data_IF_388242966753
#
_entry.id   IF_388242966753
#
_cell.length_a   1.000
_cell.length_b   1.000
_cell.length_c   1.000
_cell.angle_alpha   90.00
_cell.angle_beta   90.00
_cell.angle_gamma   90.00
#
_symmetry.space_group_name_H-M   'P 1'
#
loop_
_entity.id
_entity.type
_entity.pdbx_description
1 polymer ?
#
# COMPACT_ATOMS: atom_id res chain seq x y z
N UNK A 1 -43.11 23.50 36.28
CA UNK A 1 -42.27 24.48 36.08
C UNK A 1 -40.59 24.17 36.66
N UNK A 2 -40.08 23.36 35.82
CA UNK A 2 -38.81 23.08 36.89
C UNK A 2 -37.67 23.61 35.96
N UNK A 3 -36.39 24.40 36.25
CA UNK A 3 -35.91 25.05 36.34
C UNK A 3 -34.32 23.95 35.53
N UNK A 4 -33.71 24.58 34.24
CA UNK A 4 -32.76 23.65 33.72
C UNK A 4 -32.04 24.00 34.74
N UNK A 5 -30.33 22.63 34.96
CA UNK A 5 -29.50 22.50 35.36
C UNK A 5 -28.03 23.96 35.05
N UNK A 6 -27.54 23.94 35.61
CA UNK A 6 -26.63 25.03 35.76
C UNK A 6 -25.85 24.30 34.40
N UNK A 7 -24.88 24.78 33.38
CA UNK A 7 -24.12 24.91 32.61
C UNK A 7 -22.79 24.80 33.21
N UNK A 8 -21.79 23.59 33.09
CA UNK A 8 -20.07 23.42 33.09
C UNK A 8 -19.64 24.44 32.20
N UNK A 9 -18.38 24.83 33.49
CA UNK A 9 -17.76 26.18 33.01
C UNK A 9 -16.87 25.30 32.22
N UNK A 10 -16.35 25.75 30.97
CA UNK A 10 -15.24 24.65 30.40
C UNK A 10 -13.79 25.88 30.45
N UNK A 11 -13.68 26.74 31.27
CA UNK A 11 -12.66 27.50 31.39
C UNK A 11 -11.30 27.05 32.31
N UNK A 12 -11.78 26.49 32.84
CA UNK A 12 -10.60 25.33 33.75
C UNK A 12 -9.86 24.31 33.58
N UNK A 13 -8.48 24.27 33.18
CA UNK A 13 -7.65 22.81 32.67
C UNK A 13 -7.54 22.25 34.31
N UNK A 14 -7.81 20.98 33.86
CA UNK A 14 -7.27 20.02 34.95
C UNK A 14 -6.08 19.60 35.53
N UNK A 15 -6.52 19.80 37.00
CA UNK A 15 -5.12 19.87 37.82
C UNK A 15 -4.59 18.71 37.21
N UNK A 16 -3.34 18.84 37.20
CA UNK A 16 -1.89 17.91 36.64
C UNK A 16 -1.66 17.60 38.28
N UNK A 17 -1.81 16.09 38.86
CA UNK A 17 -0.73 15.66 40.06
C UNK A 17 0.39 15.97 40.15
N UNK A 18 0.97 16.72 41.03
CA UNK A 18 2.59 16.89 41.07
C UNK A 18 3.32 15.74 41.83
N UNK A 19 4.57 14.72 41.32
CA UNK A 19 5.14 13.85 42.19
C UNK A 19 6.32 14.89 42.33
N UNK A 20 7.11 14.46 43.37
CA UNK A 20 8.08 15.18 43.87
C UNK A 20 9.55 15.03 43.45
N UNK A 21 9.95 16.41 43.31
CA UNK A 21 11.77 16.69 43.27
C UNK A 21 12.39 16.17 42.35
N UNK A 22 13.20 16.82 42.09
CA UNK A 22 14.38 16.61 41.53
C UNK A 22 15.18 18.15 41.54
N UNK A 23 16.73 18.10 41.34
CA UNK A 23 17.37 19.58 41.96
C UNK A 23 18.28 20.30 40.80
N UNK A 24 18.42 21.35 41.34
CA UNK A 24 18.62 22.89 40.73
C UNK A 24 20.23 22.43 39.72
N UNK A 25 20.38 22.96 38.80
CA UNK A 25 21.64 23.80 37.91
C UNK A 25 22.30 24.47 38.27
N UNK A 26 23.69 24.12 38.99
CA UNK A 26 24.68 25.12 39.56
C UNK A 26 25.46 24.46 40.16
N UNK A 27 26.62 23.54 39.42
CA UNK A 27 28.14 23.88 39.69
C UNK A 27 29.08 23.82 38.64
N UNK A 28 29.52 24.75 38.26
CA UNK A 28 30.86 24.91 37.56
C UNK A 28 31.73 24.43 38.64
N UNK A 29 32.88 23.53 38.17
CA UNK A 29 34.19 23.46 38.78
C UNK A 29 35.10 23.25 37.78
N UNK A 30 35.98 24.15 37.97
CA UNK A 30 37.10 24.58 36.71
C UNK A 30 38.13 23.33 36.73
N UNK A 31 38.60 23.30 35.42
CA UNK A 31 39.60 21.95 35.47
C UNK A 31 40.58 22.60 35.93
N UNK A 32 42.06 21.48 36.45
CA UNK A 32 43.47 21.73 36.85
C UNK A 32 44.00 21.94 35.69
N UNK A 33 45.00 22.81 35.73
CA UNK A 33 46.27 23.33 35.11
C UNK A 33 47.71 22.14 35.50
N UNK A 34 48.57 21.66 34.72
CA UNK A 34 49.84 21.22 35.58
C UNK A 34 50.57 21.10 33.97
N UNK A 35 51.68 22.04 33.93
CA UNK A 35 52.21 21.51 33.16
C UNK A 35 53.89 20.74 32.82
N UNK A 36 54.85 20.94 31.92
CA UNK A 36 55.87 20.07 31.65
C UNK A 36 55.51 18.54 30.99
N UNK A 37 56.54 18.30 30.06
CA UNK A 37 57.66 18.92 29.34
C UNK A 37 58.32 18.14 28.58
N UNK A 38 58.71 17.40 27.38
CA UNK A 38 59.84 17.02 26.74
C UNK A 38 59.29 16.93 24.94
N UNK A 39 60.02 16.72 24.05
CA UNK A 39 59.85 17.20 22.81
C UNK A 39 60.68 16.00 22.16
N UNK A 40 59.83 15.17 20.53
CA UNK A 40 60.05 14.89 19.77
C UNK A 40 61.55 13.58 19.24
N UNK A 41 61.05 12.78 18.64
CA UNK A 41 61.78 12.67 17.41
C UNK A 41 61.29 12.45 15.92
N UNK A 42 61.18 13.33 14.86
CA UNK A 42 60.56 13.15 13.70
C UNK A 42 61.50 12.14 12.82
N UNK A 43 61.12 11.91 11.42
CA UNK A 43 61.37 10.90 10.92
C UNK A 43 60.74 9.93 10.43
N UNK A 44 59.84 9.38 9.89
CA UNK A 44 59.57 8.47 8.69
C UNK A 44 58.93 8.28 7.74
N UNK A 45 58.93 8.58 6.63
CA UNK A 45 57.69 8.84 5.16
C UNK A 45 56.99 7.28 5.33
N UNK A 46 55.55 7.31 4.89
CA UNK A 46 54.76 6.77 4.12
C UNK A 46 54.02 7.06 3.49
N UNK A 47 53.61 7.41 2.23
CA UNK A 47 52.03 7.92 1.76
C UNK A 47 51.70 6.72 1.43
N UNK A 48 51.28 5.86 2.50
CA UNK A 48 50.19 5.08 2.62
C UNK A 48 48.77 5.91 1.68
N UNK A 49 48.28 5.53 0.65
CA UNK A 49 46.88 5.47 0.03
C UNK A 49 46.12 4.65 0.41
N UNK A 50 44.84 4.53 1.43
CA UNK A 50 44.26 4.37 1.83
C UNK A 50 43.32 4.82 1.18
N UNK A 51 42.68 4.46 -0.26
CA UNK A 51 41.26 5.12 -0.21
C UNK A 51 40.16 4.03 0.47
N UNK A 52 39.65 5.18 1.77
CA UNK A 52 38.28 4.80 2.05
C UNK A 52 37.72 4.79 0.82
N UNK A 53 37.42 3.84 -0.09
CA UNK A 53 36.70 3.68 -0.59
C UNK A 53 35.42 2.89 0.49
N UNK A 54 34.34 3.91 0.92
CA UNK A 54 32.92 3.07 1.27
C UNK A 54 32.56 2.33 0.23
N UNK A 55 33.34 1.37 0.25
CA UNK A 55 32.84 0.03 -0.18
C UNK A 55 31.20 0.08 0.09
N UNK A 56 29.82 0.80 0.08
CA UNK A 56 28.44 0.73 0.02
C UNK A 56 28.46 -0.85 0.04
N UNK A 57 28.03 -1.35 1.37
CA UNK A 57 28.15 -2.89 1.38
C UNK A 57 27.16 -3.38 0.52
N UNK A 58 27.39 -3.58 -0.78
CA UNK A 58 26.75 -4.56 -2.08
C UNK A 58 25.97 -5.97 -0.59
N UNK A 59 25.16 -5.86 -0.42
CA UNK A 59 24.84 -7.10 0.62
C UNK A 59 24.43 -7.90 -0.20
N UNK A 60 25.13 -9.34 0.00
CA UNK A 60 24.96 -10.05 -0.70
C UNK A 60 23.59 -10.56 -0.01
N UNK A 61 22.21 -9.81 -0.14
CA UNK A 61 20.88 -10.39 -0.28
C UNK A 61 20.51 -11.56 -1.21
N UNK A 62 19.73 -12.87 -0.49
CA UNK A 62 19.53 -13.76 -0.92
C UNK A 62 18.43 -13.66 -2.16
N UNK A 63 18.00 -14.46 -2.58
CA UNK A 63 16.72 -14.60 -3.70
C UNK A 63 15.26 -14.08 -3.22
N UNK A 64 15.33 -14.75 -1.67
CA UNK A 64 14.44 -14.71 -1.07
C UNK A 64 13.85 -13.63 -0.31
N UNK A 65 15.46 -12.81 0.68
CA UNK A 65 15.01 -11.75 1.31
C UNK A 65 14.61 -10.35 0.15
N UNK A 66 15.42 -10.62 -0.96
CA UNK A 66 14.42 -9.73 -2.04
C UNK A 66 13.36 -9.73 -2.71
N UNK A 67 13.10 -10.99 -2.78
CA UNK A 67 11.37 -10.96 -2.94
C UNK A 67 10.23 -10.58 -1.86
N UNK A 68 10.83 -11.07 -0.85
CA UNK A 68 10.15 -10.45 0.31
C UNK A 68 10.33 -9.03 0.24
N UNK A 69 11.28 -8.01 0.14
CA UNK A 69 11.19 -6.22 -0.11
C UNK A 69 10.44 -6.09 -1.36
N UNK A 70 10.41 -6.92 -2.26
CA UNK A 70 9.21 -6.32 -3.06
C UNK A 70 8.25 -6.77 -2.63
N UNK A 71 7.94 -7.49 -1.98
CA UNK A 71 6.29 -7.95 -1.51
C UNK A 71 6.03 -6.84 -0.95
N UNK A 72 7.25 -6.54 0.40
CA UNK A 72 6.48 -5.84 1.06
C UNK A 72 6.01 -3.92 0.13
N UNK A 73 6.92 -3.92 -0.51
CA UNK A 73 6.46 -2.80 -1.59
C UNK A 73 5.27 -2.35 -2.04
N UNK A 74 5.00 -4.08 -2.88
CA UNK A 74 3.78 -4.33 -3.43
C UNK A 74 2.29 -4.21 -2.51
N UNK A 75 2.75 -4.72 -1.07
CA UNK A 75 1.77 -4.73 -0.18
C UNK A 75 1.43 -3.33 0.66
N UNK A 76 2.76 -2.53 0.35
CA UNK A 76 2.40 -0.89 0.37
C UNK A 76 1.69 0.18 -0.34
N UNK A 77 2.18 -0.05 -1.43
CA UNK A 77 1.11 0.20 -3.26
C UNK A 77 -0.36 -0.25 -2.76
N UNK A 78 -0.18 -1.57 -2.78
CA UNK A 78 -1.36 -2.10 -2.75
C UNK A 78 -2.49 -1.44 -1.69
N UNK A 79 -1.87 -1.20 -0.35
CA UNK A 79 -2.58 -0.35 0.57
C UNK A 79 -3.15 0.70 0.29
N UNK A 80 -2.41 1.67 -0.55
CA UNK A 80 -2.53 2.79 -1.27
C UNK A 80 -4.47 2.73 -2.24
N UNK A 81 -4.35 1.74 -2.66
CA UNK A 81 -5.69 1.06 -3.65
C UNK A 81 -6.87 0.22 -2.51
N UNK A 82 -6.85 0.01 -1.66
CA UNK A 82 -7.18 -0.40 -0.80
C UNK A 82 -8.25 0.38 0.17
N UNK A 83 -7.56 1.20 0.37
CA UNK A 83 -8.56 2.57 1.23
C UNK A 83 -9.19 2.96 0.37
N UNK A 84 -9.31 3.09 -1.23
CA UNK A 84 -10.26 3.46 -1.89
C UNK A 84 -11.20 2.97 -2.13
N UNK A 85 -11.00 1.50 -1.97
CA UNK A 85 -12.14 0.54 -2.04
C UNK A 85 -12.84 0.13 -0.48
N UNK A 86 -12.29 0.75 0.26
CA UNK A 86 -13.21 0.67 1.44
C UNK A 86 -14.34 2.12 1.79
N UNK A 87 -13.61 3.19 0.75
CA UNK A 87 -14.10 4.43 1.28
C UNK A 87 -15.01 4.36 -0.06
N UNK A 88 -15.23 3.13 -1.29
CA UNK A 88 -16.40 3.09 -1.91
C UNK A 88 -17.31 2.28 -1.12
N UNK A 89 -16.89 1.43 -0.70
CA UNK A 89 -18.01 0.00 0.01
C UNK A 89 -18.82 0.60 1.24
N UNK A 90 -18.00 1.65 2.12
CA UNK A 90 -18.35 2.48 2.91
C UNK A 90 -20.08 3.20 2.38
N UNK A 91 -19.38 4.02 1.08
CA UNK A 91 -20.63 4.88 0.50
C UNK A 91 -21.82 3.74 -0.44
N UNK A 92 -20.97 2.81 -0.48
CA UNK A 92 -22.19 1.48 -1.32
C UNK A 92 -23.14 1.67 0.37
N UNK A 93 -22.48 0.76 1.15
CA UNK A 93 -23.55 0.65 2.04
C UNK A 93 -24.14 1.50 2.81
N UNK A 94 -24.39 3.05 2.76
CA UNK A 94 -24.88 4.20 3.61
C UNK A 94 -25.70 4.10 2.04
N UNK A 95 -26.02 4.10 0.72
CA UNK A 95 -27.07 4.35 0.01
C UNK A 95 -28.36 3.21 0.54
N UNK A 96 -28.57 2.21 0.98
CA UNK A 96 -29.34 1.50 1.65
C UNK A 96 -30.16 2.45 2.80
N UNK A 97 -30.03 3.18 3.44
CA UNK A 97 -30.70 4.08 4.13
C UNK A 97 -31.00 5.16 3.77
N UNK A 98 -30.42 5.82 2.61
CA UNK A 98 -31.27 7.08 1.77
C UNK A 98 -32.58 6.83 1.78
N UNK A 99 -33.85 7.48 2.01
CA UNK A 99 -34.98 7.49 1.07
C UNK A 99 -35.34 7.65 -0.13
N UNK A 100 -34.26 7.92 -0.70
CA UNK A 100 -34.92 7.14 -2.81
C UNK A 100 -34.30 5.81 -2.59
N UNK A 101 -33.73 5.22 -1.70
CA UNK A 101 -33.25 3.58 -2.04
C UNK A 101 -34.94 2.85 -1.86
N UNK A 102 -36.13 3.45 -1.21
CA UNK A 102 -37.08 2.95 -1.06
C UNK A 102 -38.54 2.95 -2.25
N UNK A 103 -37.38 4.11 -2.92
CA UNK A 103 -38.09 3.96 -4.10
C UNK A 103 -37.42 3.75 -5.64
N UNK A 104 -36.94 2.63 -5.85
CA UNK A 104 -35.85 2.19 -5.95
C UNK A 104 -36.96 0.74 -7.10
N UNK A 105 -37.06 0.59 -8.44
CA UNK A 105 -36.97 -0.66 -8.86
C UNK A 105 -36.51 -1.30 -8.26
N UNK A 106 -37.17 -3.37 -8.40
CA UNK A 106 -36.59 -4.41 -7.40
C UNK A 106 -35.52 -4.88 -8.27
N UNK A 107 -35.37 -4.52 -9.88
CA UNK A 107 -34.39 -4.47 -10.60
C UNK A 107 -33.06 -3.76 -10.13
N UNK A 108 -33.39 -2.86 -9.71
CA UNK A 108 -32.17 -2.16 -9.44
C UNK A 108 -31.56 -2.31 -8.17
N UNK A 109 -32.39 -2.57 -6.70
CA UNK A 109 -32.41 -2.93 -5.56
C UNK A 109 -31.49 -4.33 -6.02
N UNK A 110 -32.00 -5.35 -6.95
CA UNK A 110 -31.32 -6.81 -7.01
C UNK A 110 -29.22 -6.25 -7.27
N UNK A 111 -29.68 -5.42 -8.58
CA UNK A 111 -28.26 -4.58 -8.99
C UNK A 111 -27.19 -3.88 -7.32
N UNK A 112 -27.75 -3.01 -6.62
CA UNK A 112 -27.21 -3.07 -5.67
C UNK A 112 -26.38 -4.03 -4.94
N UNK A 113 -27.42 -5.20 -4.24
CA UNK A 113 -27.05 -5.87 -3.75
C UNK A 113 -25.96 -6.58 -4.28
N UNK A 114 -25.87 -7.61 -4.98
CA UNK A 114 -25.13 -7.92 -6.23
C UNK A 114 -24.08 -6.92 -5.81
N UNK A 115 -23.48 -5.50 -6.24
CA UNK A 115 -23.03 -4.53 -6.35
C UNK A 115 -21.80 -4.57 -4.67
N UNK A 116 -22.77 -4.69 -3.80
CA UNK A 116 -22.74 -4.26 -2.35
C UNK A 116 -21.64 -5.80 -2.02
N UNK A 117 -22.26 -7.45 -2.44
CA UNK A 117 -21.69 -8.26 -1.99
C UNK A 117 -20.39 -8.52 -2.61
N UNK A 118 -20.27 -8.09 -4.39
CA UNK A 118 -19.23 -7.77 -4.66
C UNK A 118 -17.93 -7.12 -4.35
N UNK A 119 -18.61 -5.92 -3.09
CA UNK A 119 -17.97 -4.81 -3.01
C UNK A 119 -17.51 -5.66 -1.78
N UNK A 120 -17.80 -6.21 -1.31
CA UNK A 120 -17.50 -7.55 -0.04
C UNK A 120 -16.35 -7.89 -0.28
N UNK A 121 -16.43 -9.20 -1.33
CA UNK A 121 -15.79 -10.07 -2.01
C UNK A 121 -14.52 -9.61 -2.22
N UNK A 122 -14.52 -8.56 -2.54
CA UNK A 122 -13.07 -8.05 -3.14
C UNK A 122 -12.45 -7.10 -1.80
N UNK A 123 -13.16 -6.45 -1.02
CA UNK A 123 -12.25 -6.10 0.02
C UNK A 123 -11.75 -7.50 1.17
N UNK A 124 -12.52 -8.35 1.30
CA UNK A 124 -12.01 -9.90 1.42
C UNK A 124 -10.61 -9.91 0.67
N UNK A 125 -10.96 -10.31 -0.71
CA UNK A 125 -9.92 -10.85 -1.61
C UNK A 125 -8.50 -9.56 -1.31
N UNK A 126 -8.70 -8.28 -1.18
CA UNK A 126 -7.50 -7.49 -0.72
C UNK A 126 -7.12 -7.14 0.35
N UNK A 127 -7.68 -7.81 1.21
CA UNK A 127 -7.33 -7.81 2.93
C UNK A 127 -6.33 -9.07 2.75
N UNK A 128 -6.67 -10.37 2.22
CA UNK A 128 -5.94 -11.77 2.29
C UNK A 128 -4.43 -11.63 2.13
N UNK A 129 -3.67 -10.63 0.60
CA UNK A 129 -2.13 -10.94 1.05
C UNK A 129 -1.66 -10.46 2.32
N UNK A 130 -2.26 -9.27 2.79
CA UNK A 130 -1.97 -9.24 4.04
C UNK A 130 -1.72 -10.14 5.18
N UNK A 131 -2.87 -10.78 5.14
CA UNK A 131 -2.92 -11.66 6.10
C UNK A 131 -2.36 -13.21 5.55
N UNK A 132 -2.00 -13.40 4.68
CA UNK A 132 -1.11 -14.64 4.21
C UNK A 132 0.43 -14.26 4.49
N UNK A 133 0.37 -12.85 4.27
CA UNK A 133 1.88 -12.65 4.89
C UNK A 133 2.32 -12.34 6.28
N UNK A 134 1.29 -11.70 6.86
CA UNK A 134 1.08 -11.86 8.60
C UNK A 134 1.84 -13.25 9.00
N UNK A 135 0.88 -14.60 8.43
CA UNK A 135 0.64 -15.48 9.15
C UNK A 135 1.84 -16.94 8.41
N UNK A 136 2.50 -15.96 7.89
CA UNK A 136 4.03 -17.13 7.25
C UNK A 136 5.09 -16.34 7.73
N UNK A 137 4.92 -14.93 8.31
CA UNK A 137 6.36 -14.40 9.04
C UNK A 137 6.44 -15.49 10.02
N UNK A 138 7.71 -16.12 9.89
CA UNK A 138 8.33 -16.71 10.71
C UNK A 138 8.80 -18.17 9.76
N UNK A 139 8.17 -18.74 8.96
CA UNK A 139 8.03 -19.85 7.90
C UNK A 139 8.71 -19.51 6.78
N UNK A 140 10.06 -20.16 6.00
CA UNK A 140 10.63 -19.65 5.01
C UNK A 140 9.44 -19.70 4.11
N UNK A 141 9.80 -18.43 3.24
CA UNK A 141 8.37 -18.34 1.96
C UNK A 141 8.50 -19.47 1.33
N UNK A 142 7.07 -20.55 0.59
CA UNK A 142 7.72 -21.64 0.16
C UNK A 142 7.12 -20.59 -1.27
N UNK A 143 7.36 -21.03 -2.40
CA UNK A 143 7.40 -20.06 -3.91
C UNK A 143 5.83 -20.37 -4.39
N UNK A 144 5.53 -21.63 -3.68
CA UNK A 144 3.51 -21.88 -4.17
C UNK A 144 2.95 -20.78 -2.98
N UNK A 145 3.22 -20.23 -1.64
CA UNK A 145 2.43 -18.78 -1.56
C UNK A 145 2.04 -17.98 -1.78
N UNK A 146 3.30 -17.50 -2.15
CA UNK A 146 3.33 -15.97 -3.38
C UNK A 146 2.75 -16.16 -4.66
N UNK A 147 2.61 -17.10 -5.16
CA UNK A 147 1.68 -17.61 -6.22
C UNK A 147 0.14 -17.66 -5.84
N UNK A 148 -0.66 -18.13 -4.56
CA UNK A 148 -1.77 -17.94 -4.35
C UNK A 148 -2.06 -16.87 -3.72
N UNK A 149 -1.45 -15.69 -3.09
CA UNK A 149 -1.57 -14.63 -2.68
C UNK A 149 -1.35 -13.40 -3.92
N UNK A 150 -0.77 -13.93 -5.08
CA UNK A 150 -0.56 -13.16 -6.85
C UNK A 150 -2.11 -13.36 -7.09
N UNK A 151 -2.56 -14.63 -6.90
CA UNK A 151 -3.68 -14.99 -7.63
C UNK A 151 -5.11 -14.38 -7.25
N UNK A 152 -4.89 -14.62 -5.56
CA UNK A 152 -6.48 -13.64 -4.82
C UNK A 152 -5.74 -12.13 -5.34
N UNK A 153 -4.59 -11.18 -4.88
CA UNK A 153 -4.89 -9.93 -5.71
C UNK A 153 -5.26 -10.07 -7.41
N UNK A 154 -4.95 -10.98 -7.86
CA UNK A 154 -5.80 -10.69 -9.40
C UNK A 154 -7.37 -10.91 -9.32
N UNK A 155 -7.63 -11.99 -8.35
CA UNK A 155 -9.17 -12.15 -8.62
C UNK A 155 -9.90 -10.71 -7.73
N UNK A 156 -8.95 -10.30 -6.66
CA UNK A 156 -9.74 -8.96 -6.09
C UNK A 156 -9.79 -7.78 -6.95
N UNK A 157 -8.81 -7.30 -7.86
CA UNK A 157 -9.15 -6.37 -9.21
C UNK A 157 -9.94 -7.11 -9.95
N UNK A 158 -10.05 -7.80 -10.13
CA UNK A 158 -11.12 -8.43 -11.18
C UNK A 158 -12.55 -8.36 -10.64
N UNK A 159 -12.82 -8.53 -9.24
CA UNK A 159 -13.92 -8.59 -8.00
C UNK A 159 -13.94 -6.68 -8.31
N UNK A 160 -13.51 -6.27 -8.02
CA UNK A 160 -13.38 -4.54 -8.17
C UNK A 160 -13.83 -4.07 -9.38
N UNK A 161 -12.75 -4.32 -10.11
CA UNK A 161 -14.10 -3.83 -11.56
C UNK A 161 -15.24 -4.48 -11.61
N UNK A 162 -15.70 -5.44 -11.46
CA UNK A 162 -17.10 -5.94 -11.39
C UNK A 162 -18.23 -5.05 -10.05
N UNK A 163 -17.11 -4.75 -9.08
CA UNK A 163 -17.83 -3.83 -8.25
C UNK A 163 -18.35 -2.30 -9.01
N UNK A 164 -17.20 -1.92 -9.48
CA UNK A 164 -17.48 -0.11 -9.85
C UNK A 164 -18.03 -0.29 -11.02
N UNK A 165 -17.82 -1.42 -11.96
CA UNK A 165 -18.65 -1.06 -13.39
C UNK A 165 -20.30 -1.38 -12.88
N UNK A 166 -20.37 -2.21 -12.09
CA UNK A 166 -21.66 -2.46 -11.31
C UNK A 166 -22.76 -1.27 -10.33
N UNK A 167 -21.70 -0.31 -9.79
CA UNK A 167 -21.86 0.66 -9.31
C UNK A 167 -22.22 1.57 -10.06
N UNK A 168 -21.40 1.32 -10.94
CA UNK A 168 -21.37 2.65 -12.02
C UNK A 168 -23.14 2.36 -13.14
N UNK A 169 -23.35 1.25 -13.20
CA UNK A 169 -24.86 0.87 -13.82
C UNK A 169 -25.52 1.01 -13.12
N UNK A 170 -25.95 0.74 -11.77
CA UNK A 170 -26.53 1.12 -10.98
C UNK A 170 -27.26 2.55 -10.72
N UNK A 171 -25.81 3.51 -10.61
CA UNK A 171 -26.29 5.00 -10.62
C UNK A 171 -26.53 5.63 -12.41
N UNK A 172 -26.19 5.11 -13.29
CA UNK A 172 -26.64 5.41 -14.64
C UNK A 172 -28.02 4.65 -14.57
N UNK A 173 -28.36 3.55 -14.65
CA UNK A 173 -29.99 3.58 -14.34
C UNK A 173 -31.10 3.98 -13.78
N UNK A 174 -30.46 4.66 -12.58
CA UNK A 174 -31.36 5.37 -11.76
C UNK A 174 -31.47 7.09 -12.22
N UNK A 175 -30.23 7.47 -12.90
CA UNK A 175 -30.44 8.56 -13.44
C UNK A 175 -30.57 9.29 -15.02
N UNK A 176 -30.39 8.45 -15.51
CA UNK A 176 -31.07 8.42 -16.92
C UNK A 176 -32.29 7.21 -16.91
N UNK A 177 -32.98 7.94 -17.50
CA UNK A 177 -34.53 7.18 -17.75
C UNK A 177 -34.23 5.70 -18.59
N UNK A 178 -35.52 5.03 -18.85
CA UNK A 178 -34.74 3.43 -19.49
C UNK A 178 -34.15 3.40 -20.95
N UNK A 179 -33.46 4.13 -21.15
CA UNK A 179 -32.83 4.48 -22.43
C UNK A 179 -31.60 3.42 -22.13
N UNK A 180 -30.96 2.39 -23.23
CA UNK A 180 -29.99 1.15 -23.13
C UNK A 180 -29.16 2.33 -23.27
N UNK A 181 -28.69 3.16 -23.29
CA UNK A 181 -27.29 4.50 -23.11
C UNK A 181 -26.99 3.64 -21.70
N UNK A 182 -27.23 3.56 -20.89
CA UNK A 182 -26.67 3.39 -19.34
C UNK A 182 -25.80 2.07 -20.08
N UNK A 183 -26.25 0.95 -20.13
CA UNK A 183 -25.60 -0.02 -20.79
C UNK A 183 -24.40 0.15 -21.97
N UNK A 184 -24.28 1.26 -23.02
CA UNK A 184 -23.36 1.16 -23.82
C UNK A 184 -22.41 2.24 -22.95
N UNK A 185 -22.55 3.07 -21.99
CA UNK A 185 -21.37 3.98 -21.16
C UNK A 185 -20.42 2.82 -20.01
N UNK A 186 -21.49 1.95 -19.38
CA UNK A 186 -20.77 1.17 -18.59
C UNK A 186 -20.29 0.35 -19.19
N UNK A 187 -20.15 -0.22 -20.40
CA UNK A 187 -19.62 -1.48 -20.96
C UNK A 187 -18.30 -0.37 -21.95
N UNK A 188 -18.48 0.79 -22.36
CA UNK A 188 -16.88 1.96 -22.29
C UNK A 188 -16.32 2.01 -21.09
N UNK A 189 -16.69 2.21 -19.85
CA UNK A 189 -15.59 2.33 -18.71
C UNK A 189 -15.17 1.00 -18.14
N UNK A 190 -15.93 -0.10 -18.31
CA UNK A 190 -15.36 -1.21 -18.35
C UNK A 190 -14.36 -1.86 -18.77
N UNK A 191 -14.66 -1.39 -20.16
CA UNK A 191 -13.48 -1.62 -20.79
C UNK A 191 -12.23 -1.22 -21.10
N UNK A 192 -12.29 0.25 -20.71
CA UNK A 192 -11.73 1.16 -20.18
C UNK A 192 -10.47 0.93 -18.95
N UNK A 193 -11.25 0.60 -18.22
CA UNK A 193 -10.79 -0.02 -16.30
C UNK A 193 -9.94 -1.57 -16.61
N UNK A 194 -10.75 -2.35 -18.06
CA UNK A 194 -10.12 -3.53 -18.10
C UNK A 194 -8.81 -3.35 -19.19
N UNK A 195 -9.09 -2.74 -19.82
CA UNK A 195 -7.52 -2.38 -20.61
C UNK A 195 -6.46 -2.13 -19.67
N UNK A 196 -6.89 -0.83 -19.00
CA UNK A 196 -5.42 -0.46 -17.95
C UNK A 196 -4.84 -1.39 -17.28
N UNK A 197 -6.06 -1.98 -16.47
CA UNK A 197 -5.55 -2.71 -15.52
C UNK A 197 -5.21 -4.20 -16.11
N UNK A 198 -5.72 -4.47 -17.02
CA UNK A 198 -5.26 -5.98 -17.01
C UNK A 198 -3.98 -6.37 -18.73
N UNK A 199 -4.49 -4.97 -19.82
CA UNK A 199 -4.10 -5.12 -20.84
C UNK A 199 -2.62 -4.34 -20.77
N UNK A 200 -2.66 -3.26 -19.89
CA UNK A 200 -1.11 -3.15 -18.92
C UNK A 200 0.00 -3.83 -18.70
N UNK A 201 -0.38 -4.68 -17.68
CA UNK A 201 0.23 -5.73 -17.25
C UNK A 201 0.36 -6.91 -17.67
N UNK A 202 -0.35 -7.72 -18.85
CA UNK A 202 -0.51 -8.22 -19.62
C UNK A 202 0.89 -8.39 -20.91
N UNK A 203 0.57 -6.57 -20.89
CA UNK A 203 1.21 -6.31 -22.26
C UNK A 203 3.18 -5.81 -21.93
N UNK A 204 3.07 -5.13 -20.42
CA UNK A 204 4.69 -5.03 -19.22
C UNK A 204 5.29 -6.92 -19.81
N UNK A 205 4.36 -7.66 -19.16
CA UNK A 205 4.67 -9.20 -19.16
C UNK A 205 5.14 -9.53 -20.64
N UNK A 206 4.76 -9.19 -21.64
CA UNK A 206 4.86 -9.84 -22.57
C UNK A 206 6.51 -9.26 -23.13
N UNK A 207 6.48 -7.80 -23.04
CA UNK A 207 7.82 -6.88 -23.46
C UNK A 207 8.79 -7.77 -22.90
N UNK A 208 8.81 -7.85 -21.92
CA UNK A 208 10.02 -8.32 -20.40
C UNK A 208 10.50 -9.60 -21.34
N UNK A 209 9.39 -10.47 -21.98
CA UNK A 209 9.78 -11.81 -22.29
C UNK A 209 10.16 -11.74 -23.61
N UNK A 210 9.76 -10.52 -24.46
CA UNK A 210 11.06 -10.33 -25.62
C UNK A 210 12.41 -9.78 -25.37
N UNK A 211 12.64 -9.08 -24.89
CA UNK A 211 13.93 -8.41 -24.17
C UNK A 211 15.02 -9.97 -23.86
N UNK A 212 14.27 -11.21 -23.28
CA UNK A 212 15.24 -12.46 -22.89
C UNK A 212 15.14 -13.15 -23.86
N UNK A 213 14.51 -12.57 -24.74
CA UNK A 213 14.67 -13.53 -26.17
C UNK A 213 15.73 -13.03 -27.09
N UNK A 214 15.99 -11.63 -27.47
CA UNK A 214 16.49 -10.69 -27.91
C UNK A 214 18.26 -10.87 -27.49
N UNK A 215 18.52 -11.16 -26.09
CA UNK A 215 20.09 -11.40 -25.73
C UNK A 215 20.35 -12.68 -25.77
N UNK A 216 19.42 -13.33 -26.22
CA UNK A 216 20.04 -14.80 -25.94
C UNK A 216 19.79 -15.38 -27.46
N UNK A 217 19.74 -14.80 -28.52
CA UNK A 217 19.90 -14.60 -30.06
C UNK A 217 21.35 -13.86 -30.40
N UNK A 218 21.71 -12.97 -30.17
CA UNK A 218 22.76 -12.70 -30.47
C UNK A 218 24.46 -12.59 -30.20
N UNK A 219 24.25 -13.57 -29.10
CA UNK A 219 25.48 -14.28 -28.83
C UNK A 219 25.81 -15.77 -29.38
N UNK A 220 25.44 -16.11 -30.58
CA UNK A 220 25.81 -17.18 -31.13
C UNK A 220 26.03 -17.13 -32.58
N UNK A 221 26.72 -16.33 -32.92
CA UNK A 221 26.84 -15.75 -34.21
C UNK A 221 28.15 -15.27 -34.73
N UNK A 222 29.56 -15.21 -33.96
CA UNK A 222 30.82 -14.67 -34.11
C UNK A 222 31.95 -15.34 -33.67
N UNK A 223 31.23 -16.78 -33.98
CA UNK A 223 33.11 -17.68 -33.59
C UNK A 223 32.70 -18.48 -35.12
N UNK A 224 33.81 -18.41 -36.36
CA UNK A 224 34.05 -19.00 -37.22
C UNK A 224 33.87 -18.21 -38.82
N UNK A 225 34.93 -18.07 -39.25
CA UNK A 225 36.15 -17.90 -40.41
C UNK A 225 36.90 -16.84 -40.15
#
# INVERSE_FOLDING_TARGET
MTTPPPEPDRSRPPHAFGGPGAPDPGDETPAPDHPDGTPAPRDAAAPGRRPGATRTPGRSETREERADRKWADLLQELRVAQTGVQILFGFLLTVVFQQRFTTLSDTDRMIYVVTVVLGAATTGALVAPVSFHRLLSGQRLKPETVRWAGRLTLVGLALLLATMASSMLLILRVVVSPDDTALWLVAGIAAWFALCWFAFPAWARHAARRERGGTAGDGGGTEGE
#
